data_IF_294726086202
#
_entry.id   IF_294726086202
#
_cell.length_a   1.000
_cell.length_b   1.000
_cell.length_c   1.000
_cell.angle_alpha   90.00
_cell.angle_beta   90.00
_cell.angle_gamma   90.00
#
_symmetry.space_group_name_H-M   'P 1'
#
loop_
_entity.id
_entity.type
_entity.pdbx_description
1 polymer ?
#
# COMPACT_ATOMS: atom_id res chain seq x y z
N UNK A 1 9.19 -5.95 -38.54
CA UNK A 1 10.79 -6.42 -38.88
C UNK A 1 10.90 -6.75 -37.57
N UNK A 2 11.24 -7.83 -37.50
CA UNK A 2 11.67 -9.10 -36.11
C UNK A 2 13.00 -9.18 -36.38
N UNK A 3 13.81 -8.79 -35.20
CA UNK A 3 15.15 -8.99 -34.79
C UNK A 3 15.28 -10.10 -33.74
N UNK A 4 15.45 -11.60 -34.00
CA UNK A 4 15.83 -12.18 -33.21
C UNK A 4 17.33 -12.19 -32.67
N UNK A 5 17.79 -12.44 -31.38
CA UNK A 5 19.26 -12.44 -30.74
C UNK A 5 19.50 -13.60 -30.60
N UNK A 6 20.67 -14.09 -30.87
CA UNK A 6 21.02 -15.94 -30.17
C UNK A 6 21.91 -15.71 -28.83
N UNK A 7 21.34 -16.77 -28.32
CA UNK A 7 22.74 -17.45 -26.99
C UNK A 7 23.67 -18.14 -27.63
N UNK A 8 24.98 -17.46 -26.51
CA UNK A 8 26.11 -18.16 -27.56
C UNK A 8 26.58 -18.83 -25.83
N UNK A 9 26.61 -20.13 -25.67
CA UNK A 9 27.66 -20.61 -24.57
C UNK A 9 28.75 -20.90 -25.20
N UNK A 10 30.03 -21.04 -24.70
CA UNK A 10 30.97 -21.94 -25.21
C UNK A 10 31.95 -21.55 -24.24
N UNK A 11 32.49 -22.39 -23.15
CA UNK A 11 33.65 -22.47 -22.32
C UNK A 11 34.80 -23.35 -23.20
N UNK A 12 36.28 -22.98 -22.92
CA UNK A 12 37.25 -23.69 -22.89
C UNK A 12 38.67 -23.03 -22.31
N UNK A 13 39.57 -24.29 -21.67
CA UNK A 13 40.86 -23.28 -20.96
C UNK A 13 41.25 -24.32 -20.15
N UNK A 14 41.67 -25.60 -20.62
CA UNK A 14 42.49 -26.30 -19.59
C UNK A 14 43.66 -26.52 -19.16
N UNK A 15 44.91 -26.58 -18.65
CA UNK A 15 46.00 -26.42 -17.98
C UNK A 15 46.11 -27.61 -16.92
N UNK A 16 47.07 -28.54 -16.88
CA UNK A 16 47.29 -29.22 -16.02
C UNK A 16 48.43 -29.68 -16.51
N UNK A 17 49.70 -30.91 -15.87
CA UNK A 17 50.01 -31.00 -14.79
C UNK A 17 51.30 -30.37 -14.27
N UNK A 18 51.70 -30.06 -12.95
CA UNK A 18 52.19 -31.59 -12.66
C UNK A 18 53.10 -31.27 -11.29
N UNK A 19 53.98 -32.59 -10.36
CA UNK A 19 54.53 -33.29 -9.87
C UNK A 19 54.05 -33.37 -8.26
N UNK A 20 53.66 -34.23 -7.92
CA UNK A 20 53.76 -35.23 -6.86
C UNK A 20 55.35 -35.46 -6.72
N UNK A 21 55.95 -36.12 -4.99
CA UNK A 21 55.72 -36.62 -4.17
C UNK A 21 55.38 -36.73 -2.93
N UNK A 22 54.08 -37.96 -2.35
CA UNK A 22 53.99 -38.63 -1.24
C UNK A 22 55.79 -38.98 -0.48
N UNK A 23 56.20 -38.42 0.70
CA UNK A 23 55.49 -39.78 1.92
C UNK A 23 55.23 -39.95 3.36
N UNK A 24 54.27 -40.85 4.02
CA UNK A 24 54.51 -41.80 5.09
C UNK A 24 53.57 -40.88 5.98
N UNK A 25 52.84 -41.69 6.63
CA UNK A 25 52.13 -41.59 7.81
C UNK A 25 52.20 -41.35 9.26
N UNK A 26 51.58 -40.59 10.21
CA UNK A 26 51.72 -40.39 11.42
C UNK A 26 50.48 -39.79 12.76
N UNK A 27 49.95 -40.98 13.19
CA UNK A 27 48.84 -40.01 13.76
C UNK A 27 49.03 -38.99 14.65
N UNK A 28 48.20 -38.25 14.79
CA UNK A 28 48.26 -37.61 16.19
C UNK A 28 46.64 -36.53 16.30
N UNK A 29 45.93 -37.09 17.01
CA UNK A 29 44.80 -36.91 17.76
C UNK A 29 44.64 -35.37 17.73
N UNK A 30 43.82 -34.80 17.56
CA UNK A 30 43.25 -33.20 18.17
C UNK A 30 41.56 -33.08 17.76
N UNK A 31 41.10 -32.66 18.95
CA UNK A 31 39.53 -33.38 19.03
C UNK A 31 38.61 -32.36 18.01
N UNK A 32 37.61 -32.65 18.03
CA UNK A 32 36.51 -31.22 16.90
C UNK A 32 36.02 -30.74 18.12
N UNK A 33 36.94 -29.54 17.54
CA UNK A 33 36.34 -27.80 17.99
C UNK A 33 35.05 -27.99 17.18
N UNK A 34 33.66 -27.80 18.31
CA UNK A 34 32.78 -27.73 17.05
C UNK A 34 32.89 -26.57 17.30
N UNK A 35 32.67 -26.18 15.60
CA UNK A 35 32.25 -24.56 15.00
C UNK A 35 30.77 -24.79 15.10
N UNK A 36 30.49 -23.92 16.33
CA UNK A 36 29.08 -23.56 16.24
C UNK A 36 28.88 -23.02 14.95
N UNK A 37 27.91 -23.23 13.57
CA UNK A 37 27.76 -22.49 12.81
C UNK A 37 27.03 -21.00 13.62
N UNK A 38 27.68 -19.93 13.73
CA UNK A 38 27.23 -18.62 14.33
C UNK A 38 25.75 -18.17 13.60
N UNK A 39 24.41 -18.38 14.44
CA UNK A 39 23.18 -18.16 14.47
C UNK A 39 23.04 -17.40 13.27
N UNK A 40 22.13 -17.65 12.51
CA UNK A 40 22.23 -16.89 10.98
C UNK A 40 21.91 -15.53 11.53
N UNK A 41 22.32 -14.51 10.98
CA UNK A 41 21.90 -13.51 10.91
C UNK A 41 20.64 -13.53 10.20
N UNK A 42 19.38 -13.51 11.01
CA UNK A 42 18.31 -13.19 10.37
C UNK A 42 18.21 -11.83 9.78
N UNK A 43 18.48 -11.26 8.09
CA UNK A 43 18.29 -9.89 8.17
C UNK A 43 17.10 -9.55 8.16
N UNK A 44 16.23 -9.21 9.65
CA UNK A 44 15.08 -8.66 9.63
C UNK A 44 15.02 -7.59 8.72
N UNK A 45 14.38 -8.18 7.21
CA UNK A 45 14.08 -7.03 6.39
C UNK A 45 12.66 -5.91 7.07
N UNK A 46 13.23 -4.95 7.20
CA UNK A 46 12.01 -4.06 7.77
C UNK A 46 10.79 -4.12 6.92
N UNK A 47 9.61 -4.15 7.48
CA UNK A 47 8.29 -4.16 7.20
C UNK A 47 8.46 -3.20 6.03
N UNK A 48 7.87 -3.15 5.11
CA UNK A 48 7.67 -1.59 4.09
C UNK A 48 6.66 -0.97 4.88
N UNK A 49 7.33 0.56 4.83
CA UNK A 49 6.24 1.34 5.77
C UNK A 49 4.98 1.87 4.74
N UNK A 50 3.82 2.48 4.96
CA UNK A 50 3.00 2.61 4.38
C UNK A 50 3.54 3.66 3.15
N UNK A 51 2.83 3.92 2.07
CA UNK A 51 2.98 4.54 0.89
C UNK A 51 1.60 5.24 0.97
N UNK A 52 1.65 6.74 0.39
CA UNK A 52 0.24 7.24 0.10
C UNK A 52 0.01 6.51 -1.32
N UNK A 53 -1.43 6.20 -2.01
CA UNK A 53 -1.77 5.51 -2.77
C UNK A 53 -1.34 6.92 -4.36
N UNK A 54 -1.23 6.24 -5.09
CA UNK A 54 -0.79 6.91 -6.34
C UNK A 54 -2.18 6.56 -7.31
N UNK A 55 -3.17 7.59 -7.36
CA UNK A 55 -4.52 7.22 -8.06
C UNK A 55 -4.49 7.64 -9.49
N UNK A 56 -2.90 8.08 -9.61
CA UNK A 56 -3.16 8.55 -11.50
C UNK A 56 -2.58 7.23 -12.01
N UNK A 57 -2.16 6.16 -11.58
CA UNK A 57 -1.96 4.84 -12.08
C UNK A 57 -2.10 3.02 -11.46
N UNK A 58 -2.49 2.36 -12.57
CA UNK A 58 -3.26 1.59 -12.14
C UNK A 58 -4.17 1.09 -11.03
N UNK A 59 -4.17 0.24 -10.40
CA UNK A 59 -5.71 0.11 -9.97
C UNK A 59 -5.69 0.40 -8.08
N UNK A 60 -6.21 1.39 -7.79
CA UNK A 60 -5.94 0.93 -6.44
C UNK A 60 -7.37 1.38 -5.52
N UNK A 61 -6.83 1.31 -4.06
CA UNK A 61 -8.44 1.37 -3.40
C UNK A 61 -7.95 2.13 -2.24
N UNK A 62 -7.70 3.69 -1.96
CA UNK A 62 -7.36 4.61 -0.97
C UNK A 62 -8.31 5.36 -0.40
N UNK A 63 -8.26 5.51 0.41
CA UNK A 63 -9.10 7.08 1.22
C UNK A 63 -8.01 8.25 1.59
N UNK A 64 -8.97 8.95 0.73
CA UNK A 64 -8.13 10.59 0.48
C UNK A 64 -9.30 12.12 1.16
N UNK A 65 -8.82 13.03 1.13
CA UNK A 65 -9.46 14.15 1.70
C UNK A 65 -9.63 14.69 -0.20
N UNK A 66 -11.24 14.85 0.05
CA UNK A 66 -12.08 15.04 -1.34
C UNK A 66 -11.84 16.87 -1.23
N UNK A 67 -11.24 17.76 -2.06
CA UNK A 67 -10.64 19.00 -1.72
C UNK A 67 -11.44 19.52 -3.07
N UNK A 68 -12.34 18.73 -4.14
CA UNK A 68 -13.22 19.56 -5.48
C UNK A 68 -13.75 18.26 -6.32
N UNK A 69 -15.10 18.23 -6.71
CA UNK A 69 -15.40 17.60 -7.68
C UNK A 69 -16.55 18.36 -8.76
N UNK A 70 -15.52 17.92 -9.77
CA UNK A 70 -16.54 18.69 -11.08
C UNK A 70 -17.44 17.35 -11.70
N UNK A 71 -18.28 17.36 -11.76
CA UNK A 71 -19.37 16.15 -12.41
C UNK A 71 -19.49 16.80 -13.94
N UNK A 72 -19.53 18.04 -14.04
CA UNK A 72 -19.47 18.02 -14.91
C UNK A 72 -18.57 17.86 -16.15
N UNK A 73 -17.00 17.89 -15.56
CA UNK A 73 -16.09 17.62 -15.86
C UNK A 73 -15.33 16.35 -16.16
N UNK A 74 -16.29 15.22 -15.38
CA UNK A 74 -15.87 14.31 -14.78
C UNK A 74 -14.65 13.81 -14.11
N UNK A 75 -14.06 15.05 -13.27
CA UNK A 75 -13.11 15.15 -12.48
C UNK A 75 -13.56 15.18 -11.14
N UNK A 76 -11.86 14.71 -10.09
CA UNK A 76 -12.09 15.05 -8.80
C UNK A 76 -11.03 15.74 -8.94
N UNK A 77 -10.65 16.56 -7.68
CA UNK A 77 -9.03 17.11 -7.06
C UNK A 77 -9.26 16.42 -5.53
N UNK A 78 -8.57 15.52 -5.62
CA UNK A 78 -7.71 14.57 -4.12
C UNK A 78 -6.54 14.71 -3.73
N UNK A 79 -6.32 14.52 -2.44
CA UNK A 79 -5.40 14.11 -1.95
C UNK A 79 -5.12 12.87 -1.27
N UNK A 80 -4.13 12.34 -1.82
CA UNK A 80 -4.42 10.94 -0.84
C UNK A 80 -3.80 10.85 0.93
N UNK A 81 -4.39 9.97 1.76
CA UNK A 81 -4.02 10.18 2.84
C UNK A 81 -3.37 8.56 3.14
N UNK A 82 -3.31 8.67 4.82
CA UNK A 82 -2.93 7.17 5.13
C UNK A 82 -3.84 7.46 6.07
N UNK A 83 -5.05 6.55 6.20
CA UNK A 83 -5.97 6.17 7.33
C UNK A 83 -6.15 5.23 7.73
N UNK A 84 -5.80 4.87 9.09
CA UNK A 84 -6.06 3.51 9.99
C UNK A 84 -6.83 3.94 11.34
N UNK A 85 -6.84 2.81 12.01
CA UNK A 85 -6.95 2.80 13.51
C UNK A 85 -5.88 3.29 14.51
N UNK A 86 -6.20 4.03 15.55
CA UNK A 86 -4.87 4.46 16.29
C UNK A 86 -4.05 3.07 16.33
N UNK A 87 -4.84 1.84 16.90
CA UNK A 87 -3.55 0.50 17.23
C UNK A 87 -2.71 0.28 16.07
N UNK A 88 -3.55 0.47 14.62
CA UNK A 88 -2.66 0.04 13.24
C UNK A 88 -1.80 0.96 13.19
N UNK A 89 -1.81 2.47 13.34
CA UNK A 89 -1.13 3.33 13.06
C UNK A 89 0.29 3.01 14.08
N UNK A 90 0.01 2.74 15.85
CA UNK A 90 0.97 2.67 16.34
C UNK A 90 2.10 1.05 16.07
N UNK A 91 1.39 0.43 15.97
CA UNK A 91 2.25 -1.29 15.04
C UNK A 91 2.97 -0.89 13.98
N UNK A 92 2.12 -0.04 13.15
CA UNK A 92 3.25 0.40 11.66
C UNK A 92 4.45 0.96 12.10
N UNK A 93 4.37 1.97 12.51
CA UNK A 93 5.31 3.09 13.37
C UNK A 93 6.32 3.29 14.18
N UNK A 94 5.47 2.06 14.80
CA UNK A 94 6.82 1.18 16.23
C UNK A 94 6.36 2.66 17.61
N UNK A 95 5.51 3.25 17.27
CA UNK A 95 5.23 4.29 18.87
C UNK A 95 4.81 3.04 20.13
N UNK A 96 5.45 3.35 20.78
CA UNK A 96 4.84 2.63 22.11
C UNK A 96 2.86 2.95 22.31
N UNK A 97 2.25 1.54 22.52
CA UNK A 97 0.97 1.60 22.81
C UNK A 97 0.34 2.63 23.62
N UNK A 98 0.95 2.68 24.82
CA UNK A 98 0.84 4.01 25.48
C UNK A 98 0.32 5.27 25.08
N UNK A 99 1.09 5.87 24.23
CA UNK A 99 0.99 6.77 23.28
C UNK A 99 -0.21 7.13 23.43
N UNK A 100 -0.84 8.66 23.37
CA UNK A 100 -1.96 8.91 23.04
C UNK A 100 -2.69 9.16 21.90
N UNK A 101 -1.86 8.73 21.34
CA UNK A 101 -2.59 8.80 19.61
C UNK A 101 -3.06 7.42 19.71
N UNK A 102 -2.51 6.02 20.06
CA UNK A 102 -3.02 5.07 20.16
C UNK A 102 -4.20 4.67 21.00
N UNK A 103 -3.96 5.34 22.26
CA UNK A 103 -5.10 5.19 22.95
C UNK A 103 -6.69 5.72 22.80
N UNK A 104 -6.44 7.44 22.66
CA UNK A 104 -7.33 8.38 22.61
C UNK A 104 -8.15 8.33 21.19
N UNK A 105 -6.93 7.75 20.42
CA UNK A 105 -8.23 8.10 18.57
C UNK A 105 -8.67 7.01 18.30
N UNK A 106 -9.54 6.51 17.52
CA UNK A 106 -10.05 5.73 17.01
C UNK A 106 -9.58 5.96 15.66
N UNK A 107 -9.04 6.76 14.56
CA UNK A 107 -8.59 6.75 14.25
C UNK A 107 -7.50 7.63 13.84
N UNK A 108 -6.39 7.31 12.82
CA UNK A 108 -5.25 8.59 12.56
C UNK A 108 -4.95 8.77 10.80
N UNK A 109 -4.94 9.98 10.72
CA UNK A 109 -4.78 10.10 9.04
C UNK A 109 -3.51 11.09 8.99
N UNK A 110 -2.56 10.53 8.06
CA UNK A 110 -1.34 10.95 7.66
C UNK A 110 -1.59 12.12 6.56
N UNK A 111 -1.44 12.83 6.18
CA UNK A 111 -2.00 14.01 5.20
C UNK A 111 -0.93 13.81 3.93
N UNK A 112 -0.71 13.85 2.69
CA UNK A 112 0.19 13.70 2.00
C UNK A 112 0.99 14.75 1.49
N UNK A 113 0.17 16.18 1.97
CA UNK A 113 0.26 17.27 1.12
C UNK A 113 0.21 17.90 -0.59
N UNK A 114 -0.24 16.37 -0.78
CA UNK A 114 -0.05 16.43 -2.70
C UNK A 114 -1.31 16.44 -2.68
N UNK A 115 -1.84 17.52 -3.73
CA UNK A 115 -2.93 17.19 -4.70
C UNK A 115 -3.10 17.00 -5.92
N UNK A 116 -3.97 16.06 -6.17
CA UNK A 116 -3.89 15.25 -7.71
C UNK A 116 -5.32 15.75 -9.03
N UNK A 117 -5.25 16.08 -9.84
CA UNK A 117 -6.43 16.03 -10.30
C UNK A 117 -6.60 14.63 -11.05
N UNK A 118 -8.29 13.96 -11.00
CA UNK A 118 -8.02 12.62 -11.34
C UNK A 118 -9.22 12.46 -11.95
N UNK A 119 -9.76 12.12 -13.39
CA UNK A 119 -10.47 11.49 -13.73
C UNK A 119 -11.90 10.82 -13.29
N UNK A 120 -13.05 10.93 -13.78
CA UNK A 120 -13.97 9.52 -13.08
C UNK A 120 -14.31 9.56 -14.39
N UNK A 121 -14.80 7.87 -14.20
CA UNK A 121 -15.79 7.13 -14.88
C UNK A 121 -16.94 8.03 -14.93
N UNK A 122 -17.46 7.54 -16.44
CA UNK A 122 -18.64 7.63 -16.50
C UNK A 122 -20.28 7.09 -15.85
N UNK A 123 -19.83 6.18 -15.74
CA UNK A 123 -20.25 4.87 -14.53
C UNK A 123 -19.90 4.84 -13.30
N UNK A 124 -19.57 5.46 -12.74
CA UNK A 124 -18.45 5.44 -11.44
C UNK A 124 -19.76 5.53 -10.40
N UNK A 125 -19.61 4.60 -9.15
CA UNK A 125 -20.34 4.17 -8.56
C UNK A 125 -20.13 5.18 -7.34
N UNK A 126 -21.39 5.76 -6.25
CA UNK A 126 -21.30 6.50 -5.61
C UNK A 126 -22.19 5.77 -4.44
N UNK A 127 -21.39 6.02 -3.21
CA UNK A 127 -21.89 5.53 -1.72
C UNK A 127 -22.03 6.56 -0.71
N UNK A 128 -22.94 6.23 0.31
CA UNK A 128 -22.78 7.10 1.13
C UNK A 128 -22.84 6.06 2.56
N UNK A 129 -22.28 6.24 4.18
CA UNK A 129 -22.70 5.41 4.64
C UNK A 129 -23.93 5.67 5.71
N UNK A 130 -24.67 6.16 5.02
CA UNK A 130 -25.89 5.85 6.05
C UNK A 130 -27.12 6.65 5.11
N UNK A 131 -28.34 6.02 4.95
CA UNK A 131 -29.35 6.03 4.05
C UNK A 131 -30.38 6.86 4.16
N UNK A 132 -31.47 7.07 3.60
CA UNK A 132 -32.77 7.99 3.83
C UNK A 132 -33.54 7.92 4.92
N UNK A 133 -33.55 6.62 5.41
CA UNK A 133 -34.01 6.10 6.64
C UNK A 133 -33.47 6.15 8.09
N UNK A 134 -32.01 6.67 7.63
CA UNK A 134 -30.83 6.64 9.35
C UNK A 134 -30.42 5.44 9.62
N UNK A 135 -30.16 3.97 8.47
CA UNK A 135 -29.74 2.98 8.41
C UNK A 135 -27.90 3.42 8.37
N UNK A 136 -27.43 2.55 9.24
CA UNK A 136 -26.44 2.63 9.15
C UNK A 136 -25.52 1.45 7.47
N UNK A 137 -24.95 1.81 6.73
CA UNK A 137 -24.02 0.44 5.95
C UNK A 137 -22.72 0.79 5.59
N UNK A 138 -22.09 0.22 6.68
CA UNK A 138 -20.62 0.46 6.30
C UNK A 138 -20.44 -0.82 6.36
N UNK A 139 -19.25 -1.67 5.61
CA UNK A 139 -18.44 -2.95 6.10
C UNK A 139 -16.95 -2.80 6.44
N UNK A 140 -16.52 -1.47 6.30
CA UNK A 140 -15.42 -1.22 7.02
C UNK A 140 -15.02 0.25 6.70
N UNK A 141 -14.73 0.86 7.94
CA UNK A 141 -14.10 2.06 7.82
C UNK A 141 -13.47 2.63 6.60
N UNK A 142 -12.28 2.01 6.66
CA UNK A 142 -11.52 2.58 5.73
C UNK A 142 -11.99 2.28 3.58
N UNK A 143 -13.43 1.05 3.93
CA UNK A 143 -13.85 1.42 2.51
C UNK A 143 -14.66 2.25 2.13
N UNK A 144 -15.00 3.01 3.33
CA UNK A 144 -16.14 3.71 3.41
C UNK A 144 -17.73 3.43 3.22
N UNK A 145 -18.77 4.30 3.17
CA UNK A 145 -20.26 3.57 3.21
C UNK A 145 -20.10 2.73 1.82
N UNK A 146 -21.74 1.98 2.27
CA UNK A 146 -21.97 1.19 1.06
C UNK A 146 -23.43 1.06 0.48
N UNK A 147 -24.12 1.80 1.28
CA UNK A 147 -25.53 2.65 0.69
C UNK A 147 -25.07 3.29 -0.62
N UNK A 148 -26.14 2.92 -1.63
CA UNK A 148 -25.87 3.06 -2.73
C UNK A 148 -26.51 5.33 -3.27
N UNK A 149 -26.07 6.16 -3.60
CA UNK A 149 -26.52 7.40 -3.62
C UNK A 149 -26.31 7.51 -5.62
N UNK A 150 -27.05 8.58 -5.94
CA UNK A 150 -26.62 9.05 -7.45
C UNK A 150 -25.70 10.10 -7.10
N UNK A 151 -24.86 10.20 -8.81
CA UNK A 151 -23.58 11.13 -8.35
C UNK A 151 -24.20 13.07 -8.40
N UNK A 152 -25.42 13.55 -8.58
CA UNK A 152 -26.19 14.34 -8.02
C UNK A 152 -26.42 14.44 -6.64
N UNK A 153 -26.98 13.59 -5.88
CA UNK A 153 -26.48 13.57 -4.43
C UNK A 153 -25.12 13.54 -3.77
N UNK A 154 -24.38 13.09 -4.58
CA UNK A 154 -22.87 12.79 -4.04
C UNK A 154 -22.32 14.61 -4.02
N UNK A 155 -22.78 14.86 -5.34
CA UNK A 155 -22.35 16.54 -5.94
C UNK A 155 -23.31 17.52 -4.52
N UNK A 156 -24.28 17.44 -4.27
CA UNK A 156 -24.64 18.38 -3.11
C UNK A 156 -24.50 18.05 -1.83
N UNK A 157 -23.70 16.56 -1.51
CA UNK A 157 -23.35 16.45 -0.30
C UNK A 157 -22.11 17.18 -0.67
N UNK A 158 -20.68 17.03 -1.20
CA UNK A 158 -19.52 17.45 -1.43
C UNK A 158 -19.59 19.15 -1.27
N UNK A 159 -20.25 19.77 -1.60
CA UNK A 159 -20.73 21.34 -1.84
C UNK A 159 -21.57 21.78 -0.34
N UNK A 160 -21.84 20.56 0.39
CA UNK A 160 -21.72 21.17 1.85
C UNK A 160 -20.95 20.83 2.72
N UNK A 161 -20.07 19.47 2.53
CA UNK A 161 -18.96 19.03 3.30
C UNK A 161 -17.57 19.42 2.35
N UNK A 162 -17.17 20.28 2.83
CA UNK A 162 -15.66 20.30 2.27
C UNK A 162 -14.25 19.93 2.82
N UNK A 163 -13.53 19.03 1.87
CA UNK A 163 -12.35 18.53 2.55
C UNK A 163 -12.79 17.15 3.13
N UNK A 164 -13.86 16.63 2.75
CA UNK A 164 -14.34 15.66 3.52
C UNK A 164 -13.50 14.09 3.36
N UNK A 165 -13.63 13.15 4.03
CA UNK A 165 -12.49 11.69 3.68
C UNK A 165 -13.86 11.46 2.72
N UNK A 166 -13.34 10.60 1.72
CA UNK A 166 -14.34 9.44 0.83
C UNK A 166 -12.77 8.78 0.88
N UNK A 167 -13.32 7.30 0.45
CA UNK A 167 -12.71 6.01 -0.06
C UNK A 167 -12.69 6.02 -2.10
N UNK A 168 -11.53 6.04 -2.70
CA UNK A 168 -11.80 5.63 -3.92
C UNK A 168 -11.19 4.48 -4.25
N UNK A 169 -12.03 4.07 -5.66
CA UNK A 169 -11.16 3.27 -6.12
C UNK A 169 -11.05 3.67 -7.50
N UNK A 170 -10.15 3.42 -7.84
CA UNK A 170 -9.45 3.71 -9.01
C UNK A 170 -9.14 2.65 -9.92
N UNK A 171 -9.29 2.33 -11.36
CA UNK A 171 -8.65 1.60 -12.88
C UNK A 171 -7.73 2.72 -13.32
N UNK A 172 -6.96 2.09 -13.59
CA UNK A 172 -5.66 2.69 -14.72
C UNK A 172 -5.74 4.33 -14.36
N UNK A 173 -5.78 4.68 -13.23
CA UNK A 173 -6.13 5.89 -12.47
C UNK A 173 -7.41 6.68 -12.75
N UNK A 174 -8.01 6.19 -13.40
CA UNK A 174 -9.89 6.75 -13.24
C UNK A 174 -10.40 6.13 -12.08
N UNK A 175 -11.30 7.25 -11.32
CA UNK A 175 -12.06 6.93 -10.46
C UNK A 175 -12.97 6.13 -10.83
N UNK A 176 -13.58 4.70 -10.72
CA UNK A 176 -14.60 3.96 -10.68
C UNK A 176 -15.60 3.78 -9.92
N UNK A 177 -14.88 4.30 -8.28
CA UNK A 177 -15.97 4.14 -7.76
C UNK A 177 -15.63 5.33 -5.82
N UNK A 178 -16.62 6.09 -5.60
CA UNK A 178 -16.30 7.06 -4.62
C UNK A 178 -17.31 6.54 -3.68
N UNK A 179 -17.00 6.68 -2.11
CA UNK A 179 -17.89 6.50 -0.72
C UNK A 179 -17.17 7.25 0.02
N UNK A 180 -18.51 8.18 0.99
CA UNK A 180 -18.12 8.54 1.95
C UNK A 180 -17.63 7.69 3.33
N UNK A 181 -16.70 8.28 3.80
CA UNK A 181 -16.06 7.78 5.00
C UNK A 181 -16.84 8.18 6.35
N UNK A 182 -17.22 7.63 7.58
CA UNK A 182 -17.62 7.45 8.36
C UNK A 182 -16.29 7.81 9.32
N UNK A 183 -16.70 8.72 10.02
CA UNK A 183 -15.74 9.45 11.32
C UNK A 183 -16.48 9.52 12.49
N UNK A 184 -16.87 8.63 13.76
CA UNK A 184 -17.80 8.92 14.67
C UNK A 184 -16.81 10.13 15.48
#
# INVERSE_FOLDING_TARGET
MVLTLALLAGGCGTATPDASPTPASSATSASPSASTPSAGATSSRAAPQPRFADLTQGSTTSVVILHAYDSKNASAVVEPIIFMTGDAYCRTFKIKRTDARCVNHAYVTEESNTKVTVPIDAQAKFFTWEDAQGDVCIDAPEKGGTCPMTAKEFGGWVELNKNSMIAVATEDGVITRMAIVYTP
#
